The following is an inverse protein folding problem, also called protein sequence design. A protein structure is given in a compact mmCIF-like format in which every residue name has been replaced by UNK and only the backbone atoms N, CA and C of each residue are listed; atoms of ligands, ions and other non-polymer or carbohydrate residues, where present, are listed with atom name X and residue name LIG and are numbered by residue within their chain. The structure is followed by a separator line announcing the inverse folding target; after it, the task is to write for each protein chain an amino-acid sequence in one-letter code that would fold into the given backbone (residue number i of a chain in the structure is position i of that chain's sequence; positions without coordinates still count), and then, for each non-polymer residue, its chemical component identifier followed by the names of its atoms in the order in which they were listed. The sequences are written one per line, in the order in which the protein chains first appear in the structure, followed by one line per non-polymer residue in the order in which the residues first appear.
data_IF_701978155549
#
_entry.id   IF_701978155549
#
_cell.length_a   1.000
_cell.length_b   1.000
_cell.length_c   1.000
_cell.angle_alpha   90.00
_cell.angle_beta   90.00
_cell.angle_gamma   90.00
#
_symmetry.space_group_name_H-M   'P 1'
#
loop_
_entity.id
_entity.type
_entity.pdbx_description
1 polymer ?
#
# COMPACT_ATOMS: atom_id res chain seq x y z
N UNK A 1 -1.82 -32.14 34.83
CA UNK A 1 -1.89 -32.13 33.15
C UNK A 1 -2.21 -31.23 32.66
N UNK A 2 -1.41 -30.41 31.72
CA UNK A 2 -1.80 -29.45 31.07
C UNK A 2 -2.73 -29.89 29.41
N UNK A 3 -4.04 -30.10 29.61
CA UNK A 3 -4.06 -30.31 28.55
C UNK A 3 -3.59 -29.54 26.96
N UNK A 4 -3.72 -30.07 25.89
CA UNK A 4 -3.69 -28.91 24.70
C UNK A 4 -3.88 -27.46 24.72
N UNK A 5 -3.38 -26.69 24.35
CA UNK A 5 -3.78 -25.32 24.40
C UNK A 5 -4.10 -24.65 22.89
N UNK A 6 -5.80 -24.49 22.98
CA UNK A 6 -6.37 -24.02 21.62
C UNK A 6 -5.00 -22.45 21.37
N UNK A 7 -4.85 -22.29 19.95
CA UNK A 7 -3.93 -21.24 19.40
C UNK A 7 -5.11 -20.47 18.45
N UNK A 8 -5.04 -19.88 18.93
CA UNK A 8 -5.86 -19.21 17.27
C UNK A 8 -5.20 -17.71 16.80
N UNK A 9 -4.93 -17.84 15.83
CA UNK A 9 -3.70 -17.04 14.97
C UNK A 9 -5.04 -16.11 14.74
N UNK A 10 -4.98 -15.12 14.42
CA UNK A 10 -5.57 -13.77 13.92
C UNK A 10 -4.72 -12.34 12.92
N UNK A 11 -3.59 -12.69 13.00
CA UNK A 11 -2.95 -11.73 12.38
C UNK A 11 -2.11 -12.58 11.08
N UNK A 12 -2.63 -11.89 9.90
CA UNK A 12 -2.36 -12.13 8.49
C UNK A 12 -3.52 -13.49 8.08
N UNK A 13 -4.32 -14.19 9.12
CA UNK A 13 -4.99 -14.88 8.64
C UNK A 13 -5.77 -15.40 10.22
N UNK A 14 -7.08 -15.88 9.30
CA UNK A 14 -7.89 -16.31 10.79
C UNK A 14 -7.65 -18.24 11.22
N UNK A 15 -6.90 -18.86 11.45
CA UNK A 15 -7.10 -20.15 11.79
C UNK A 15 -6.99 -20.46 13.20
N UNK A 16 -7.69 -21.56 13.67
CA UNK A 16 -7.95 -22.37 15.00
C UNK A 16 -7.05 -23.67 14.64
N UNK A 17 -6.00 -23.83 16.00
CA UNK A 17 -5.43 -25.20 16.01
C UNK A 17 -5.48 -25.76 17.52
N UNK A 18 -5.92 -26.76 17.45
CA UNK A 18 -5.53 -27.88 18.55
C UNK A 18 -4.86 -28.84 18.46
N UNK A 19 -4.19 -28.96 19.27
CA UNK A 19 -3.38 -31.09 18.37
C UNK A 19 -2.35 -30.13 16.86
N UNK A 20 -2.74 -31.58 16.60
CA UNK A 20 -2.61 -31.69 14.93
C UNK A 20 -3.47 -30.82 14.37
N UNK A 21 -5.13 -30.91 14.32
CA UNK A 21 -5.77 -30.43 13.80
C UNK A 21 -5.87 -28.48 13.85
N UNK A 22 -6.16 -28.59 12.22
CA UNK A 22 -6.27 -27.21 12.67
C UNK A 22 -7.56 -26.50 11.49
N UNK A 23 -8.26 -25.84 11.74
CA UNK A 23 -9.24 -25.35 10.45
C UNK A 23 -9.16 -23.91 10.66
N UNK A 24 -9.53 -23.04 9.57
CA UNK A 24 -9.34 -22.08 8.65
C UNK A 24 -10.70 -21.32 8.32
N UNK A 25 -10.61 -20.22 8.11
CA UNK A 25 -11.84 -19.42 7.34
C UNK A 25 -11.80 -19.03 5.82
N UNK A 26 -10.57 -20.20 5.55
CA UNK A 26 -10.70 -20.31 4.14
C UNK A 26 -11.29 -22.22 3.85
N UNK A 27 -11.66 -22.87 4.66
CA UNK A 27 -12.29 -24.24 4.74
C UNK A 27 -13.74 -23.78 4.38
N UNK A 28 -14.50 -22.93 4.35
CA UNK A 28 -16.17 -22.23 4.55
C UNK A 28 -16.38 -21.11 3.73
N UNK A 29 -16.59 -21.18 3.18
CA UNK A 29 -17.67 -20.04 2.49
C UNK A 29 -18.30 -19.03 3.23
N UNK A 30 -18.75 -19.58 4.66
CA UNK A 30 -19.40 -18.86 5.48
C UNK A 30 -19.34 -18.12 5.97
N UNK A 31 -18.94 -16.83 5.33
CA UNK A 31 -18.26 -15.57 6.11
C UNK A 31 -18.81 -15.43 7.43
N UNK A 32 -20.05 -15.19 7.80
CA UNK A 32 -20.83 -15.00 9.37
C UNK A 32 -20.56 -15.47 10.40
N UNK A 33 -20.18 -17.12 9.81
CA UNK A 33 -19.76 -18.13 11.07
C UNK A 33 -18.02 -17.65 11.54
N UNK A 34 -16.50 -17.01 10.77
CA UNK A 34 -16.14 -16.98 11.07
C UNK A 34 -16.07 -15.63 11.56
N UNK A 35 -16.77 -14.27 11.31
CA UNK A 35 -16.86 -13.41 11.83
C UNK A 35 -17.46 -13.51 13.11
N UNK A 36 -18.47 -13.99 13.41
CA UNK A 36 -18.79 -14.39 14.61
C UNK A 36 -17.91 -14.75 15.84
N UNK A 37 -17.45 -15.96 15.18
CA UNK A 37 -16.29 -16.79 15.61
C UNK A 37 -15.06 -15.65 16.15
N UNK A 38 -14.40 -15.16 15.18
CA UNK A 38 -13.57 -14.42 15.49
C UNK A 38 -13.74 -13.12 16.28
N UNK A 39 -14.96 -12.80 16.68
CA UNK A 39 -15.46 -11.34 16.95
C UNK A 39 -15.45 -12.16 18.41
N UNK A 40 -15.97 -13.10 18.58
CA UNK A 40 -16.16 -14.06 20.53
C UNK A 40 -14.74 -14.26 20.47
N UNK A 41 -13.89 -14.56 19.83
CA UNK A 41 -12.63 -14.99 20.90
C UNK A 41 -12.00 -13.32 21.00
N UNK A 42 -12.01 -12.51 19.99
CA UNK A 42 -11.30 -10.95 20.47
C UNK A 42 -11.58 -10.65 21.60
N UNK A 43 -13.19 -11.07 21.77
CA UNK A 43 -13.50 -10.77 22.97
C UNK A 43 -14.02 -11.92 23.96
N UNK A 44 -12.64 -12.65 24.50
CA UNK A 44 -13.49 -14.02 25.14
C UNK A 44 -14.01 -13.52 26.89
N UNK A 45 -13.33 -12.74 26.87
CA UNK A 45 -13.43 -12.34 28.10
C UNK A 45 -14.75 -11.78 28.59
N UNK A 46 -15.60 -11.40 27.63
CA UNK A 46 -17.28 -10.87 27.69
C UNK A 46 -18.35 -11.96 27.22
N UNK A 47 -19.24 -11.53 28.31
CA UNK A 47 -20.84 -12.10 27.53
C UNK A 47 -21.67 -11.28 26.51
N UNK A 48 -22.47 -11.96 25.46
CA UNK A 48 -22.87 -11.26 24.65
C UNK A 48 -24.39 -11.26 24.70
N UNK A 49 -25.50 -10.34 24.85
CA UNK A 49 -26.98 -10.66 24.67
C UNK A 49 -26.82 -11.29 23.13
N UNK A 50 -28.14 -11.82 22.98
CA UNK A 50 -28.99 -12.20 21.56
C UNK A 50 -28.75 -11.04 20.68
N UNK A 51 -29.90 -9.97 21.15
CA UNK A 51 -29.90 -8.19 20.39
C UNK A 51 -28.77 -7.86 20.12
N UNK A 52 -27.74 -7.72 21.25
CA UNK A 52 -26.26 -6.87 20.80
C UNK A 52 -25.45 -7.82 19.02
N UNK A 53 -25.92 -8.97 19.54
CA UNK A 53 -24.68 -9.96 18.13
C UNK A 53 -26.30 -9.35 17.12
N UNK A 54 -27.37 -9.73 16.75
CA UNK A 54 -28.34 -9.40 15.87
C UNK A 54 -28.11 -8.21 15.62
N UNK A 55 -27.75 -6.58 16.24
CA UNK A 55 -27.64 -5.58 15.95
C UNK A 55 -26.03 -5.38 15.15
N UNK A 56 -25.32 -6.40 15.60
CA UNK A 56 -23.83 -6.04 15.29
C UNK A 56 -23.76 -6.79 13.47
N UNK A 57 -25.01 -7.90 13.25
CA UNK A 57 -24.94 -8.59 12.06
C UNK A 57 -25.86 -7.93 11.15
N UNK A 58 -26.92 -7.25 11.50
CA UNK A 58 -28.48 -7.32 10.81
C UNK A 58 -28.79 -5.61 10.83
N UNK A 59 -28.35 -4.98 11.69
CA UNK A 59 -28.68 -3.23 11.86
C UNK A 59 -28.24 -2.92 9.78
N UNK A 60 -27.46 -2.83 9.19
CA UNK A 60 -27.73 -2.50 8.11
C UNK A 60 -28.30 -2.86 6.70
N UNK A 61 -29.32 -2.88 6.99
CA UNK A 61 -30.47 -3.16 5.72
C UNK A 61 -30.52 -4.56 4.82
N UNK A 62 -29.96 -5.42 6.09
CA UNK A 62 -30.25 -6.48 5.69
C UNK A 62 -30.97 -7.61 6.19
N UNK A 63 -32.51 -7.34 5.70
CA UNK A 63 -33.59 -7.85 6.08
C UNK A 63 -33.64 -9.77 6.37
N UNK A 64 -33.31 -9.69 7.64
CA UNK A 64 -33.50 -11.82 7.77
C UNK A 64 -35.29 -12.04 8.94
N UNK A 65 -36.18 -12.27 8.44
CA UNK A 65 -36.90 -12.51 8.22
C UNK A 65 -37.36 -13.30 9.63
N UNK A 66 -36.45 -13.56 10.20
CA UNK A 66 -36.06 -14.06 11.41
C UNK A 66 -34.70 -14.25 12.42
N UNK A 67 -34.09 -13.30 12.47
CA UNK A 67 -32.84 -12.72 12.93
C UNK A 67 -32.44 -14.05 13.94
N UNK A 68 -32.65 -13.95 15.20
CA UNK A 68 -32.78 -14.82 16.47
C UNK A 68 -32.96 -16.08 15.78
N UNK A 69 -33.28 -16.78 15.04
CA UNK A 69 -32.91 -18.04 14.29
C UNK A 69 -31.65 -18.57 13.55
N UNK A 70 -31.73 -16.95 12.51
CA UNK A 70 -30.35 -17.29 11.62
C UNK A 70 -29.13 -16.93 12.76
N UNK A 71 -29.05 -16.44 13.64
CA UNK A 71 -27.80 -16.53 15.25
C UNK A 71 -27.71 -17.71 15.55
N UNK A 72 -29.25 -18.54 15.70
CA UNK A 72 -29.01 -19.88 16.35
C UNK A 72 -28.09 -20.83 15.47
N UNK A 73 -28.59 -20.65 14.11
CA UNK A 73 -27.92 -20.85 13.12
C UNK A 73 -26.48 -20.91 12.58
N UNK A 74 -25.83 -19.74 13.15
CA UNK A 74 -24.75 -19.59 12.88
C UNK A 74 -23.87 -20.29 14.34
N UNK A 75 -24.41 -20.01 15.15
CA UNK A 75 -23.91 -20.88 16.85
C UNK A 75 -23.82 -22.35 16.00
N UNK A 76 -24.61 -22.94 15.88
CA UNK A 76 -24.75 -24.24 15.27
C UNK A 76 -23.72 -24.83 14.21
N UNK A 77 -23.47 -23.76 13.77
CA UNK A 77 -22.12 -24.44 12.54
C UNK A 77 -20.58 -24.01 13.42
N UNK A 78 -21.00 -22.45 14.11
CA UNK A 78 -19.33 -22.26 14.46
C UNK A 78 -19.13 -23.52 15.34
N UNK A 79 -20.11 -24.62 16.28
CA UNK A 79 -19.98 -25.38 17.28
C UNK A 79 -19.42 -26.79 16.18
N UNK A 80 -19.97 -26.84 15.37
CA UNK A 80 -19.82 -28.20 14.35
C UNK A 80 -18.35 -27.90 13.64
N UNK A 81 -18.01 -26.42 13.27
CA UNK A 81 -16.62 -26.33 12.57
C UNK A 81 -15.28 -26.27 13.94
N UNK A 82 -15.58 -26.11 15.06
CA UNK A 82 -14.90 -26.49 16.42
C UNK A 82 -15.07 -27.84 16.65
N UNK A 83 -15.70 -28.79 16.60
CA UNK A 83 -16.00 -30.31 16.71
C UNK A 83 -15.20 -30.45 15.77
N UNK A 84 -14.63 -30.05 14.10
CA UNK A 84 -13.60 -31.07 13.58
C UNK A 84 -12.05 -31.19 14.21
N UNK A 85 -12.02 -30.14 15.04
CA UNK A 85 -11.31 -30.03 15.83
C UNK A 85 -11.08 -31.08 17.13
N UNK A 86 -11.90 -31.57 18.07
CA UNK A 86 -12.35 -32.65 18.69
C UNK A 86 -13.81 -32.35 19.14
N UNK A 87 -13.95 -33.54 18.83
CA UNK A 87 -15.66 -33.75 19.17
C UNK A 87 -16.35 -33.30 20.53
N UNK A 88 -17.29 -32.39 20.60
CA UNK A 88 -17.49 -31.89 21.60
C UNK A 88 -16.87 -30.03 22.12
N UNK A 89 -15.84 -29.89 21.42
CA UNK A 89 -15.29 -28.81 22.04
C UNK A 89 -16.23 -27.51 21.47
N UNK A 90 -16.99 -27.91 20.29
CA UNK A 90 -17.80 -26.72 20.33
C UNK A 90 -18.83 -26.14 21.11
N UNK A 91 -19.41 -27.17 22.22
CA UNK A 91 -20.27 -27.16 22.88
C UNK A 91 -19.65 -27.02 24.18
N UNK A 92 -18.47 -27.39 24.19
CA UNK A 92 -17.38 -26.59 25.39
C UNK A 92 -17.48 -25.15 25.63
N UNK A 93 -16.91 -24.39 24.21
CA UNK A 93 -16.30 -23.46 24.69
C UNK A 93 -17.51 -22.25 24.24
N UNK A 94 -18.48 -22.87 23.01
CA UNK A 94 -19.43 -22.35 22.78
C UNK A 94 -20.61 -22.13 23.92
N UNK A 95 -21.09 -21.99 24.89
CA UNK A 95 -22.12 -21.63 26.11
C UNK A 95 -22.86 -20.03 25.90
N UNK A 96 -24.30 -20.50 26.39
CA UNK A 96 -25.15 -20.24 26.80
C UNK A 96 -26.04 -19.96 28.16
N UNK A 97 -25.91 -18.91 28.57
CA UNK A 97 -26.55 -18.95 30.29
C UNK A 97 -27.13 -17.60 30.20
N UNK A 98 -28.73 -17.64 30.98
CA UNK A 98 -29.04 -16.16 31.21
C UNK A 98 -29.67 -15.66 30.03
N UNK A 99 -29.52 -16.38 28.41
CA UNK A 99 -30.25 -15.21 27.65
C UNK A 99 -28.81 -15.05 26.61
N UNK A 100 -27.36 -15.09 27.28
CA UNK A 100 -26.68 -14.32 26.87
C UNK A 100 -25.07 -16.03 26.34
N UNK A 101 -24.50 -15.44 25.43
CA UNK A 101 -23.48 -16.19 24.62
C UNK A 101 -22.05 -15.51 25.31
N UNK A 102 -21.12 -16.43 25.59
CA UNK A 102 -20.13 -16.31 25.92
C UNK A 102 -18.88 -17.67 25.48
N UNK A 103 -17.81 -17.18 25.08
CA UNK A 103 -16.99 -18.03 25.31
C UNK A 103 -16.25 -18.64 26.54
N UNK A 104 -16.33 -20.06 26.71
CA UNK A 104 -15.66 -20.27 27.80
C UNK A 104 -14.61 -20.67 27.97
N UNK A 105 -14.06 -20.55 29.17
CA UNK A 105 -12.49 -20.35 29.39
C UNK A 105 -11.96 -21.56 29.99
N UNK A 106 -12.61 -22.59 29.78
CA UNK A 106 -12.70 -24.07 30.51
C UNK A 106 -11.00 -24.65 29.72
N UNK A 107 -10.27 -24.11 29.15
CA UNK A 107 -9.20 -24.88 28.54
C UNK A 107 -8.65 -23.61 28.33
N UNK A 108 -7.13 -23.78 28.14
CA UNK A 108 -5.69 -22.74 27.86
C UNK A 108 -6.13 -21.88 26.22
N UNK A 109 -6.25 -20.92 26.32
CA UNK A 109 -6.45 -20.41 25.44
C UNK A 109 -4.95 -19.29 24.74
N UNK A 110 -4.44 -19.36 23.65
CA UNK A 110 -3.42 -18.23 23.56
C UNK A 110 -3.86 -17.88 22.05
N UNK A 111 -3.89 -16.56 22.24
CA UNK A 111 -4.54 -15.70 20.81
C UNK A 111 -3.03 -15.05 20.79
N UNK A 112 -2.62 -14.64 19.21
CA UNK A 112 -1.44 -14.38 18.49
C UNK A 112 -1.25 -13.05 18.45
N UNK A 113 -2.58 -12.49 18.52
CA UNK A 113 -2.70 -10.50 18.99
C UNK A 113 -2.71 -10.47 20.61
N UNK A 114 -2.92 -11.54 21.33
CA UNK A 114 -2.23 -11.10 22.88
C UNK A 114 -0.99 -10.95 23.12
N UNK A 115 -0.38 -12.28 22.61
CA UNK A 115 1.33 -12.61 22.93
C UNK A 115 1.80 -11.21 22.01
N UNK A 116 1.65 -10.84 20.99
CA UNK A 116 1.67 -9.41 20.10
C UNK A 116 1.91 -8.57 21.17
N UNK A 117 0.66 -8.01 21.44
CA UNK A 117 0.63 -7.36 22.51
C UNK A 117 1.62 -7.12 23.97
N UNK A 118 1.87 -8.02 24.17
CA UNK A 118 2.59 -8.86 25.71
C UNK A 118 4.13 -8.46 25.29
N UNK A 119 4.68 -8.84 23.76
CA UNK A 119 5.88 -8.65 23.73
C UNK A 119 5.75 -6.94 23.05
N UNK A 120 4.91 -6.32 22.73
CA UNK A 120 5.12 -5.22 21.99
C UNK A 120 5.65 -3.91 24.09
N UNK A 121 4.44 -4.52 24.14
CA UNK A 121 4.22 -3.86 25.96
C UNK A 121 5.67 -4.14 26.68
N UNK A 122 5.99 -5.28 26.78
CA UNK A 122 7.40 -5.73 27.14
C UNK A 122 8.51 -4.94 26.57
N UNK A 123 8.74 -4.69 25.47
CA UNK A 123 9.42 -4.00 24.96
C UNK A 123 9.63 -2.42 25.13
N UNK A 124 8.36 -2.03 25.38
CA UNK A 124 8.05 -0.47 25.74
C UNK A 124 8.65 -0.06 27.30
N UNK A 125 8.61 -1.17 28.16
CA UNK A 125 9.04 -1.19 29.58
C UNK A 125 10.60 -1.44 29.56
N UNK A 126 11.07 -2.08 28.73
CA UNK A 126 12.29 -2.60 28.81
C UNK A 126 13.26 -1.31 29.16
N UNK A 127 13.91 -1.70 30.15
CA UNK A 127 14.92 -0.65 30.76
C UNK A 127 16.42 -1.05 29.55
N UNK A 128 16.72 -2.08 28.95
CA UNK A 128 17.73 -2.86 28.80
C UNK A 128 17.89 -2.49 27.20
N UNK A 129 18.61 -1.95 26.24
CA UNK A 129 18.34 -1.96 24.94
C UNK A 129 17.79 -3.49 23.68
N UNK A 130 18.90 -4.74 24.58
CA UNK A 130 19.06 -6.09 23.90
C UNK A 130 17.79 -6.81 24.35
N UNK A 131 17.18 -6.34 25.61
CA UNK A 131 15.85 -7.00 25.83
C UNK A 131 14.55 -6.12 25.22
N UNK A 132 15.06 -4.64 25.02
CA UNK A 132 14.11 -4.21 24.25
C UNK A 132 13.95 -4.60 22.76
N UNK A 133 15.09 -4.93 22.32
CA UNK A 133 15.43 -5.53 20.97
C UNK A 133 14.50 -6.73 20.33
N UNK A 134 15.29 -7.22 21.65
CA UNK A 134 14.26 -8.92 21.87
C UNK A 134 12.92 -9.13 21.49
N UNK A 135 12.30 -8.52 22.53
CA UNK A 135 11.17 -8.44 22.69
C UNK A 135 9.77 -7.76 21.51
N UNK A 136 10.92 -6.54 20.78
CA UNK A 136 10.04 -6.12 19.41
C UNK A 136 10.24 -7.03 18.65
N UNK A 137 11.33 -7.85 18.45
CA UNK A 137 11.61 -8.65 17.35
C UNK A 137 10.74 -9.78 17.71
N UNK A 138 10.03 -10.53 18.66
CA UNK A 138 9.37 -11.37 19.38
C UNK A 138 8.06 -10.57 18.57
N UNK A 139 7.75 -9.78 18.96
CA UNK A 139 6.54 -9.09 18.57
C UNK A 139 6.25 -9.26 16.90
N UNK A 140 7.30 -8.59 16.57
CA UNK A 140 6.96 -8.60 14.84
C UNK A 140 7.45 -9.86 13.92
N UNK A 141 7.88 -10.82 14.85
CA UNK A 141 7.63 -12.53 14.25
C UNK A 141 6.22 -13.02 14.58
N UNK A 142 5.57 -12.59 15.02
CA UNK A 142 3.99 -12.88 15.31
C UNK A 142 2.89 -12.27 14.25
N UNK A 143 3.54 -10.69 13.91
CA UNK A 143 2.62 -10.42 12.99
C UNK A 143 3.09 -10.51 11.30
N UNK A 144 2.19 -11.26 10.96
CA UNK A 144 2.40 -12.00 9.46
C UNK A 144 1.50 -10.78 8.16
N UNK A 145 0.76 -10.41 8.68
CA UNK A 145 0.17 -9.32 8.19
C UNK A 145 -1.14 -8.44 9.12
N UNK A 146 -1.97 -7.65 8.70
CA UNK A 146 -3.33 -7.33 9.32
C UNK A 146 -4.20 -8.07 9.87
N UNK A 147 -4.80 -7.82 10.78
CA UNK A 147 -5.49 -8.66 11.88
C UNK A 147 -6.85 -9.01 10.72
N UNK A 148 -7.38 -10.17 10.88
CA UNK A 148 -8.41 -11.13 10.22
C UNK A 148 -8.87 -10.19 8.33
N UNK A 149 -7.90 -10.53 7.89
CA UNK A 149 -7.80 -9.92 6.48
C UNK A 149 -9.34 -10.36 5.63
N UNK A 150 -9.69 -11.25 6.14
CA UNK A 150 -10.95 -11.90 4.89
C UNK A 150 -12.43 -11.08 5.35
N UNK A 151 -12.20 -10.36 6.25
CA UNK A 151 -13.25 -9.94 7.07
C UNK A 151 -12.82 -7.93 7.64
N UNK A 152 -12.41 -7.42 6.43
CA UNK A 152 -11.91 -6.03 6.42
C UNK A 152 -13.47 -5.17 6.03
N UNK A 153 -14.22 -6.11 5.73
CA UNK A 153 -15.64 -5.13 5.67
C UNK A 153 -16.66 -4.90 6.34
N UNK A 154 -16.29 -5.80 7.78
CA UNK A 154 -16.94 -6.00 9.03
C UNK A 154 -16.27 -4.43 9.18
N UNK A 155 -17.59 -3.61 10.12
CA UNK A 155 -16.89 -2.37 10.92
C UNK A 155 -16.23 -2.50 12.44
N UNK A 156 -16.69 -3.52 12.81
CA UNK A 156 -16.19 -4.18 14.29
C UNK A 156 -14.96 -4.83 14.00
N UNK A 157 -14.28 -4.67 12.99
CA UNK A 157 -12.65 -5.12 12.16
C UNK A 157 -11.80 -3.39 12.19
N UNK A 158 -11.97 -2.67 11.72
CA UNK A 158 -11.51 -1.77 11.07
C UNK A 158 -10.89 -0.74 12.35
N UNK A 159 -11.41 -0.73 13.68
CA UNK A 159 -10.48 -0.13 15.03
C UNK A 159 -9.46 -0.97 15.12
N UNK A 160 -9.65 -2.83 15.53
CA UNK A 160 -8.81 -3.25 15.58
C UNK A 160 -7.55 -3.21 14.62
N UNK A 161 -7.76 -3.48 13.21
CA UNK A 161 -6.65 -3.54 12.33
C UNK A 161 -6.07 -2.01 12.35
N UNK A 162 -6.62 -1.07 12.49
CA UNK A 162 -6.16 0.26 12.54
C UNK A 162 -5.20 0.40 14.46
N UNK A 163 -5.39 -0.62 15.42
CA UNK A 163 -4.63 -0.27 16.24
C UNK A 163 -3.39 -1.40 16.30
N UNK A 164 -3.22 -2.53 15.65
CA UNK A 164 -2.41 -4.07 15.80
C UNK A 164 -1.63 -2.83 14.25
N UNK A 165 -2.16 -2.48 13.27
CA UNK A 165 -1.28 -2.03 12.68
C UNK A 165 -0.29 -0.45 13.39
N UNK A 166 -0.73 0.04 14.09
CA UNK A 166 0.13 1.13 14.91
C UNK A 166 0.97 0.67 15.34
N UNK A 167 0.60 -0.37 16.22
CA UNK A 167 1.73 -1.02 17.36
C UNK A 167 2.82 -1.99 16.12
N UNK A 168 2.64 -2.45 15.44
CA UNK A 168 3.17 -2.76 14.41
C UNK A 168 4.29 -1.96 13.64
N UNK A 169 3.99 -0.57 13.47
CA UNK A 169 4.66 0.74 12.78
C UNK A 169 5.69 0.67 13.78
N UNK A 170 5.72 0.95 15.29
CA UNK A 170 5.62 1.19 16.17
C UNK A 170 6.91 0.42 16.48
N UNK A 171 6.65 -1.13 16.82
CA UNK A 171 7.70 -1.75 17.00
C UNK A 171 9.03 -1.80 15.61
N UNK A 172 8.29 -1.62 14.33
CA UNK A 172 9.30 -2.04 13.45
C UNK A 172 10.32 -1.18 13.49
N UNK A 173 9.92 0.93 13.81
CA UNK A 173 10.45 1.69 13.77
C UNK A 173 11.56 1.72 14.98
N UNK A 174 11.10 1.21 16.34
CA UNK A 174 12.32 0.68 17.43
C UNK A 174 12.57 0.00 17.58
N UNK A 175 12.69 -1.30 16.61
CA UNK A 175 13.24 -2.53 16.24
C UNK A 175 14.74 -1.92 15.77
N UNK A 176 14.31 -0.93 14.17
CA UNK A 176 15.30 -0.59 13.17
C UNK A 176 16.04 0.38 13.88
N UNK A 177 15.73 1.42 14.77
CA UNK A 177 16.24 2.69 15.30
C UNK A 177 17.68 1.89 15.98
N UNK A 178 17.15 0.62 17.10
CA UNK A 178 17.93 -0.15 18.15
C UNK A 178 19.00 -1.41 17.19
N UNK A 179 18.75 -1.99 15.82
CA UNK A 179 19.66 -2.26 15.50
C UNK A 179 20.54 -1.20 14.81
N UNK A 180 20.22 -0.07 14.22
CA UNK A 180 21.03 0.80 13.71
C UNK A 180 22.04 1.36 14.53
N UNK A 181 21.75 1.50 16.15
CA UNK A 181 22.48 1.62 17.40
C UNK A 181 23.69 0.93 17.54
N UNK A 182 22.91 -0.42 17.23
CA UNK A 182 24.27 -1.83 17.52
C UNK A 182 24.72 -1.67 16.36
N UNK A 183 25.00 -0.90 15.21
CA UNK A 183 25.51 -1.61 13.87
C UNK A 183 25.60 -2.52 13.48
N UNK A 184 24.25 -3.56 13.67
CA UNK A 184 23.51 -4.33 12.98
C UNK A 184 22.90 -4.25 11.91
N UNK A 185 23.50 -3.81 11.09
CA UNK A 185 23.45 -3.20 9.38
C UNK A 185 22.30 -4.30 8.58
N UNK A 186 22.94 -5.35 8.34
CA UNK A 186 22.42 -6.21 7.78
C UNK A 186 21.03 -6.84 8.18
N UNK A 187 20.74 -6.76 9.51
CA UNK A 187 19.44 -7.40 10.72
C UNK A 187 18.37 -5.96 9.69
N UNK A 188 18.74 -4.72 10.40
CA UNK A 188 17.76 -3.14 9.97
C UNK A 188 17.54 -3.67 8.33
N UNK A 189 18.43 -3.61 7.70
CA UNK A 189 18.13 -3.90 6.63
C UNK A 189 17.02 -5.12 6.24
N UNK A 190 17.40 -6.21 6.65
CA UNK A 190 16.54 -7.34 6.26
C UNK A 190 14.78 -6.88 7.25
N UNK A 191 15.11 -6.40 8.38
CA UNK A 191 13.59 -5.75 8.23
C UNK A 191 12.99 -4.81 8.08
N UNK A 192 13.67 -3.64 7.51
CA UNK A 192 13.11 -2.87 6.64
C UNK A 192 12.32 -3.30 5.31
N UNK A 193 13.09 -4.38 4.66
CA UNK A 193 11.95 -5.16 3.63
C UNK A 193 11.36 -5.74 3.93
N UNK A 194 10.92 -6.31 5.35
CA UNK A 194 10.16 -7.20 5.55
C UNK A 194 8.93 -5.99 5.92
N UNK A 195 9.27 -4.93 6.48
CA UNK A 195 8.43 -3.79 6.94
C UNK A 195 7.64 -3.11 5.77
N UNK A 196 8.40 -3.07 4.65
CA UNK A 196 7.86 -2.12 3.46
C UNK A 196 7.24 -3.67 2.87
N UNK A 197 7.13 -4.28 2.84
CA UNK A 197 6.03 -5.30 2.27
C UNK A 197 4.64 -5.37 3.29
N UNK A 198 4.58 -4.71 4.38
CA UNK A 198 3.87 -4.53 4.86
C UNK A 198 2.96 -3.31 4.90
N UNK A 199 3.90 -1.88 4.77
CA UNK A 199 3.83 -0.54 4.51
C UNK A 199 4.38 -0.18 3.55
N UNK A 200 4.22 -0.28 2.06
CA UNK A 200 4.54 -0.39 1.06
C UNK A 200 4.58 1.62 0.93
N UNK A 201 3.80 2.10 1.69
CA UNK A 201 4.38 3.84 1.62
C UNK A 201 4.31 4.61 2.49
N UNK A 202 5.28 3.93 3.36
CA UNK A 202 5.37 4.35 4.50
C UNK A 202 7.23 4.66 4.15
N UNK A 203 7.70 5.95 3.72
CA UNK A 203 8.98 6.43 3.62
C UNK A 203 9.71 6.64 4.39
N UNK A 204 9.99 6.62 5.73
CA UNK A 204 10.57 6.35 7.00
C UNK A 204 11.89 5.21 6.55
N UNK A 205 11.02 4.07 6.38
CA UNK A 205 11.30 2.24 6.36
C UNK A 205 11.96 2.37 4.88
N UNK A 206 11.97 3.28 3.94
CA UNK A 206 12.72 3.23 2.88
C UNK A 206 14.05 4.18 3.03
N UNK A 207 13.98 5.06 3.69
CA UNK A 207 15.25 5.70 4.17
C UNK A 207 15.98 5.55 5.18
N UNK A 208 15.67 4.40 6.21
CA UNK A 208 16.27 3.36 7.00
C UNK A 208 16.82 2.55 6.14
N UNK A 209 16.13 1.69 5.10
CA UNK A 209 16.78 0.61 4.15
C UNK A 209 17.57 1.65 3.20
N UNK A 210 17.26 2.72 2.57
CA UNK A 210 18.18 3.16 1.78
C UNK A 210 19.42 3.55 2.58
N UNK A 211 19.64 3.89 3.44
CA UNK A 211 20.83 4.11 4.36
C UNK A 211 21.57 2.97 4.66
N UNK A 212 20.81 2.18 5.04
CA UNK A 212 21.68 0.80 5.44
C UNK A 212 22.27 -0.16 4.59
N UNK A 213 21.76 0.37 3.10
CA UNK A 213 22.22 -0.36 1.93
C UNK A 213 23.47 0.87 1.46
N UNK A 214 23.56 1.79 1.93
CA UNK A 214 24.87 2.37 1.35
C UNK A 214 25.97 2.39 2.37
N UNK A 215 25.60 2.05 4.02
CA UNK A 215 26.46 1.51 4.40
C UNK A 215 27.53 0.40 4.36
N UNK A 216 26.87 -0.55 3.59
CA UNK A 216 26.88 -1.97 3.45
C UNK A 216 27.55 -1.81 1.73
N UNK A 217 27.82 -0.50 1.20
CA UNK A 217 28.06 -0.37 -0.20
C UNK A 217 27.15 -1.10 -1.30
N UNK A 218 26.10 -1.51 -0.96
CA UNK A 218 25.40 -2.00 -2.46
C UNK A 218 24.24 -0.41 -2.56
N UNK A 219 25.42 0.41 -3.44
CA UNK A 219 25.11 1.43 -3.97
C UNK A 219 23.97 0.86 -4.99
N UNK A 220 23.53 -0.22 -5.60
CA UNK A 220 22.67 -0.39 -7.01
C UNK A 220 21.36 -0.91 -6.19
N UNK A 221 21.51 -1.92 -5.08
CA UNK A 221 20.36 -1.84 -4.11
C UNK A 221 19.74 -0.49 -3.66
N UNK A 222 20.03 0.11 -3.03
CA UNK A 222 19.81 1.91 -2.65
C UNK A 222 18.91 2.27 -3.70
N UNK A 223 19.51 2.73 -4.85
CA UNK A 223 18.76 3.12 -6.19
C UNK A 223 17.43 2.18 -6.95
N UNK A 224 17.69 1.02 -6.88
CA UNK A 224 16.51 0.63 -6.98
C UNK A 224 15.27 0.66 -6.24
N UNK A 225 15.54 0.60 -4.61
CA UNK A 225 14.93 0.44 -3.59
C UNK A 225 14.08 2.21 -3.86
N UNK A 226 14.75 3.00 -4.60
CA UNK A 226 14.28 4.35 -4.84
C UNK A 226 13.03 4.61 -5.60
N UNK A 227 13.94 3.93 -7.16
CA UNK A 227 13.25 3.56 -8.22
C UNK A 227 11.60 3.25 -7.91
N UNK A 228 11.44 1.75 -7.44
CA UNK A 228 10.34 1.31 -7.07
C UNK A 228 9.49 2.10 -6.27
N UNK A 229 10.09 2.73 -5.34
CA UNK A 229 9.22 3.52 -4.29
C UNK A 229 8.67 4.72 -5.18
N UNK A 230 9.44 5.37 -5.69
CA UNK A 230 9.16 6.54 -6.59
C UNK A 230 8.11 6.34 -7.67
N UNK A 231 7.67 5.26 -8.41
CA UNK A 231 7.20 4.74 -9.39
C UNK A 231 5.45 4.64 -8.20
N UNK A 232 6.01 3.69 -7.31
CA UNK A 232 4.82 3.52 -6.46
C UNK A 232 3.58 5.06 -5.73
N UNK A 233 4.79 5.91 -5.43
CA UNK A 233 3.95 6.90 -5.05
C UNK A 233 3.65 7.84 -6.08
N UNK A 234 3.94 7.78 -7.13
CA UNK A 234 3.93 8.32 -8.50
C UNK A 234 2.47 7.97 -8.78
N UNK A 235 2.38 6.13 -8.79
CA UNK A 235 1.66 5.76 -9.56
C UNK A 235 0.14 6.12 -8.41
N UNK A 236 0.35 6.09 -7.17
CA UNK A 236 -1.00 5.63 -6.92
C UNK A 236 -1.67 7.00 -5.76
N UNK A 237 -1.06 8.08 -5.88
CA UNK A 237 -0.80 9.17 -5.01
C UNK A 237 -0.45 10.40 -6.19
N UNK A 238 0.12 10.12 -7.10
CA UNK A 238 0.53 11.58 -7.73
C UNK A 238 1.77 12.56 -7.07
N UNK A 239 2.32 11.86 -6.33
CA UNK A 239 3.45 12.56 -5.34
C UNK A 239 5.03 11.77 -5.68
N UNK A 240 5.78 13.05 -5.39
CA UNK A 240 7.15 12.55 -5.02
C UNK A 240 7.87 11.92 -4.31
N UNK A 241 9.25 10.98 -3.91
CA UNK A 241 9.65 11.25 -2.70
C UNK A 241 9.89 12.24 -2.06
N UNK A 242 10.42 12.17 -0.71
CA UNK A 242 10.84 13.32 0.16
C UNK A 242 12.08 13.52 -0.46
N UNK A 243 13.02 14.99 0.21
CA UNK A 243 13.69 15.32 0.38
C UNK A 243 15.03 14.53 0.55
N UNK A 244 14.68 13.64 1.93
CA UNK A 244 15.79 12.81 2.25
C UNK A 244 15.95 11.87 1.52
N UNK A 245 15.19 11.03 0.98
CA UNK A 245 15.30 9.89 -0.37
C UNK A 245 15.59 10.31 -1.66
N UNK A 246 15.72 11.77 -2.18
CA UNK A 246 16.26 12.24 -3.34
C UNK A 246 17.46 12.61 -2.75
N UNK A 247 18.22 12.84 -1.48
CA UNK A 247 19.61 13.15 -1.39
C UNK A 247 20.42 11.61 -1.24
N UNK A 248 19.78 10.53 -0.45
CA UNK A 248 20.12 9.54 -0.93
C UNK A 248 20.74 8.78 -1.94
N UNK A 249 19.43 9.28 -2.69
CA UNK A 249 19.39 8.25 -4.14
C UNK A 249 21.07 9.32 -5.06
N UNK A 250 20.81 10.82 -4.92
CA UNK A 250 22.11 11.24 -5.40
C UNK A 250 23.43 10.76 -4.84
N UNK A 251 23.83 10.59 -3.67
CA UNK A 251 24.89 9.71 -2.71
C UNK A 251 25.40 8.42 -3.58
N UNK A 252 23.91 7.85 -3.44
CA UNK A 252 24.37 6.55 -4.51
C UNK A 252 24.78 6.56 -5.65
N UNK A 253 24.24 7.23 -6.57
CA UNK A 253 24.49 7.41 -8.02
C UNK A 253 25.77 8.32 -8.20
N UNK A 254 26.19 8.85 -7.09
CA UNK A 254 27.98 9.92 -7.29
C UNK A 254 28.63 8.81 -7.08
N UNK A 255 28.26 7.86 -6.20
CA UNK A 255 29.76 6.48 -5.82
C UNK A 255 29.57 5.28 -6.97
N UNK A 256 28.46 5.69 -7.49
CA UNK A 256 28.63 4.66 -8.26
C UNK A 256 29.54 4.82 -9.48
N UNK A 257 29.54 6.57 -10.00
CA UNK A 257 30.02 7.20 -10.81
C UNK A 257 31.44 7.86 -10.78
N UNK A 258 32.41 6.99 -9.51
CA UNK A 258 33.36 6.94 -9.03
C UNK A 258 34.63 6.63 -9.98
N UNK A 259 34.60 6.16 -11.11
CA UNK A 259 35.47 5.93 -12.32
C UNK A 259 35.14 7.03 -13.90
N UNK A 260 36.80 6.57 -14.15
CA UNK A 260 36.56 7.85 -15.09
C UNK A 260 35.66 6.83 -16.44
N UNK A 261 34.96 7.75 -16.97
CA UNK A 261 34.54 7.13 -18.63
C UNK A 261 35.08 7.50 -19.74
N UNK A 262 35.49 6.26 -20.41
CA UNK A 262 35.85 6.82 -21.63
C UNK A 262 34.84 7.75 -22.37
N UNK A 263 34.68 8.03 -23.80
CA UNK A 263 33.58 9.14 -24.54
C UNK A 263 32.25 8.03 -24.56
N UNK A 264 33.14 6.94 -25.64
CA UNK A 264 32.53 5.58 -26.28
C UNK A 264 31.20 5.33 -25.18
N UNK A 265 31.72 4.95 -24.05
CA UNK A 265 30.70 4.34 -22.79
C UNK A 265 29.94 5.55 -22.22
N UNK A 266 30.26 6.69 -22.49
CA UNK A 266 29.25 8.01 -22.24
C UNK A 266 28.43 8.03 -23.23
N UNK A 267 28.90 8.01 -24.84
CA UNK A 267 28.19 7.63 -25.65
C UNK A 267 26.62 6.63 -25.57
N UNK A 268 27.29 5.62 -25.42
CA UNK A 268 26.51 4.32 -25.03
C UNK A 268 25.75 4.43 -24.04
N UNK A 269 25.76 5.37 -22.87
CA UNK A 269 24.93 5.47 -22.13
C UNK A 269 23.80 6.69 -22.24
N UNK A 270 24.21 7.09 -22.96
CA UNK A 270 23.69 8.54 -23.25
C UNK A 270 22.52 7.66 -24.95
N UNK A 271 22.75 6.93 -25.20
CA UNK A 271 22.11 6.23 -26.57
C UNK A 271 20.50 5.56 -25.88
N UNK A 272 19.77 6.31 -26.87
CA UNK A 272 18.08 5.44 -26.06
C UNK A 272 18.50 4.11 -26.68
N UNK A 273 17.56 3.40 -25.86
CA UNK A 273 17.81 1.86 -25.65
C UNK A 273 16.96 1.06 -26.91
N UNK A 274 15.64 1.80 -27.49
CA UNK A 274 15.67 1.98 -28.71
C UNK A 274 14.56 2.43 -29.11
N UNK A 275 14.72 2.76 -30.71
CA UNK A 275 13.69 4.27 -31.21
C UNK A 275 12.38 3.75 -30.64
N UNK A 276 11.72 4.66 -29.77
CA UNK A 276 10.38 4.37 -29.30
C UNK A 276 9.77 5.50 -30.28
N UNK A 277 8.85 5.32 -30.63
CA UNK A 277 8.42 6.38 -31.71
C UNK A 277 7.39 7.01 -30.50
N UNK A 278 7.27 8.29 -30.99
CA UNK A 278 6.10 9.50 -29.94
C UNK A 278 7.17 10.00 -28.75
N UNK A 279 6.44 10.57 -28.27
CA UNK A 279 6.67 12.08 -26.83
C UNK A 279 7.56 10.67 -25.92
N UNK A 280 8.81 11.78 -25.39
CA UNK A 280 8.95 11.24 -24.01
C UNK A 280 8.27 11.33 -22.90
N UNK A 281 8.04 10.23 -22.13
CA UNK A 281 7.08 10.43 -20.80
C UNK A 281 8.16 10.33 -19.89
N UNK A 282 8.11 11.53 -19.01
CA UNK A 282 9.39 11.83 -17.83
C UNK A 282 8.44 12.26 -16.49
N UNK A 283 9.10 12.48 -15.47
CA UNK A 283 8.73 12.45 -14.46
C UNK A 283 8.65 14.06 -13.74
N UNK A 284 7.65 14.99 -13.55
CA UNK A 284 7.65 16.20 -13.65
C UNK A 284 8.80 17.12 -13.24
N UNK A 285 9.12 16.80 -12.33
CA UNK A 285 10.99 17.11 -11.89
C UNK A 285 11.72 16.77 -12.78
N UNK A 286 11.83 16.03 -13.78
CA UNK A 286 12.98 16.05 -14.78
C UNK A 286 12.68 17.16 -15.78
N UNK A 287 10.96 16.97 -16.05
CA UNK A 287 10.48 17.86 -17.20
C UNK A 287 11.07 19.29 -17.05
N UNK A 288 10.72 19.69 -15.65
CA UNK A 288 11.40 20.78 -15.37
C UNK A 288 12.78 21.43 -15.28
N UNK A 289 13.55 20.68 -14.88
CA UNK A 289 14.56 20.72 -15.86
C UNK A 289 14.99 20.58 -17.28
N UNK A 290 13.95 19.62 -18.23
CA UNK A 290 14.20 20.02 -19.55
C UNK A 290 13.27 21.34 -19.84
N UNK A 291 12.10 21.75 -19.28
CA UNK A 291 11.36 22.91 -19.70
C UNK A 291 12.86 24.25 -19.34
N UNK A 292 13.27 23.93 -18.14
CA UNK A 292 13.94 25.11 -17.97
C UNK A 292 15.68 25.30 -19.13
N UNK A 293 15.61 24.32 -19.88
CA UNK A 293 16.87 24.01 -20.41
C UNK A 293 16.55 24.47 -21.89
N UNK A 294 15.11 24.49 -21.99
CA UNK A 294 14.57 24.42 -23.60
C UNK A 294 14.43 26.19 -23.37
N UNK A 295 14.08 26.63 -22.13
CA UNK A 295 13.34 28.20 -22.37
C UNK A 295 14.86 29.11 -22.27
N UNK A 296 16.02 28.82 -21.91
CA UNK A 296 17.30 29.12 -22.18
C UNK A 296 18.40 28.82 -23.87
N UNK A 297 17.32 27.54 -24.17
CA UNK A 297 17.86 27.32 -25.63
C UNK A 297 17.27 28.61 -26.72
N UNK A 298 15.69 28.66 -26.45
CA UNK A 298 15.14 29.94 -26.78
C UNK A 298 15.34 31.28 -26.94
N UNK A 299 15.65 31.67 -25.67
CA UNK A 299 16.77 32.67 -25.14
C UNK A 299 17.63 33.43 -26.00
N UNK A 300 18.49 32.01 -26.59
CA UNK A 300 19.37 32.55 -27.32
C UNK A 300 19.09 32.20 -29.04
N UNK A 301 18.06 31.43 -29.02
CA UNK A 301 18.43 31.17 -30.61
C UNK A 301 17.15 31.87 -31.39
N UNK A 302 16.00 32.14 -30.37
CA UNK A 302 15.04 32.64 -30.95
C UNK A 302 13.86 31.83 -31.82
N UNK A 303 14.19 30.80 -31.11
CA UNK A 303 13.00 29.63 -31.83
C UNK A 303 11.78 29.52 -30.71
N UNK A 304 10.34 29.03 -31.46
CA UNK A 304 9.50 29.26 -30.28
C UNK A 304 8.99 27.86 -29.84
N UNK A 305 8.73 27.64 -28.70
CA UNK A 305 8.00 26.09 -28.28
C UNK A 305 6.63 26.74 -26.97
N UNK A 306 6.22 25.83 -26.95
CA UNK A 306 4.93 25.66 -25.83
C UNK A 306 5.09 25.06 -25.18
N UNK A 307 4.25 24.96 -24.22
CA UNK A 307 3.51 23.86 -23.15
C UNK A 307 1.82 24.19 -23.31
N UNK A 308 1.89 22.96 -23.58
CA UNK A 308 0.38 22.50 -23.16
C UNK A 308 -0.49 21.68 -21.83
N UNK A 309 -0.93 22.77 -21.69
CA UNK A 309 -1.93 21.67 -19.77
C UNK A 309 -2.67 20.96 -20.07
N UNK A 310 -2.95 19.51 -20.09
CA UNK A 310 -4.16 18.97 -20.30
C UNK A 310 -4.71 18.75 -19.31
N UNK A 311 -6.07 18.70 -18.92
CA UNK A 311 -6.86 18.48 -18.04
C UNK A 311 -8.06 17.41 -17.65
N UNK A 312 -8.22 16.79 -16.98
CA UNK A 312 -9.35 15.61 -16.90
C UNK A 312 -10.20 16.04 -15.83
N UNK A 313 -11.21 16.27 -16.20
CA UNK A 313 -12.37 16.53 -15.19
C UNK A 313 -13.67 15.66 -15.69
N UNK A 314 -15.01 15.77 -14.98
CA UNK A 314 -15.90 15.57 -15.38
C UNK A 314 -16.80 16.31 -15.99
N UNK A 315 -18.10 16.38 -16.32
CA UNK A 315 -19.46 16.67 -17.09
C UNK A 315 -19.49 18.12 -16.56
N UNK A 316 -18.92 18.36 -15.47
CA UNK A 316 -19.47 19.88 -14.14
C UNK A 316 -18.30 20.40 -14.46
N UNK A 317 -17.01 20.12 -14.70
CA UNK A 317 -15.39 20.60 -14.59
C UNK A 317 -14.95 19.80 -13.12
N UNK A 318 -15.81 19.23 -12.11
CA UNK A 318 -15.43 18.79 -10.80
C UNK A 318 -14.40 17.39 -11.78
N UNK A 319 -13.20 16.77 -10.45
CA UNK A 319 -12.45 16.12 -10.55
C UNK A 319 -13.64 14.79 -10.39
N UNK A 320 -12.71 14.06 -11.14
CA UNK A 320 -13.62 12.47 -11.48
C UNK A 320 -13.11 11.59 -10.07
N UNK A 321 -14.07 10.91 -9.74
CA UNK A 321 -14.41 9.91 -9.06
C UNK A 321 -13.00 8.82 -9.29
N UNK A 322 -12.11 8.57 -8.31
CA UNK A 322 -10.72 7.57 -8.35
C UNK A 322 -10.80 6.67 -9.51
N UNK A 323 -11.83 5.83 -8.98
CA UNK A 323 -12.33 4.51 -9.88
C UNK A 323 -12.33 4.90 -11.51
N UNK A 324 -12.85 5.95 -11.73
CA UNK A 324 -12.75 6.59 -13.22
C UNK A 324 -11.34 7.61 -14.07
N UNK A 325 -11.20 7.94 -12.65
CA UNK A 325 -9.90 8.99 -13.42
C UNK A 325 -8.46 8.39 -13.58
N UNK A 326 -8.51 7.44 -12.89
CA UNK A 326 -6.80 6.63 -12.97
C UNK A 326 -6.63 5.64 -14.53
N UNK A 327 -8.38 5.18 -15.02
CA UNK A 327 -8.42 4.28 -16.23
C UNK A 327 -7.90 5.62 -17.41
N UNK A 328 -8.78 6.50 -17.00
CA UNK A 328 -8.69 8.07 -17.89
C UNK A 328 -6.98 8.81 -18.01
N UNK A 329 -6.50 8.52 -17.15
CA UNK A 329 -5.58 9.37 -16.98
C UNK A 329 -4.48 8.33 -17.57
N UNK A 330 -4.07 6.91 -17.60
CA UNK A 330 -3.50 6.04 -18.01
C UNK A 330 -3.71 5.93 -19.79
N UNK A 331 -5.09 6.23 -19.76
CA UNK A 331 -5.58 6.31 -21.35
C UNK A 331 -5.18 7.22 -22.40
N UNK A 332 -4.62 8.89 -21.65
CA UNK A 332 -4.55 9.84 -22.04
C UNK A 332 -2.86 9.66 -22.35
N UNK A 333 -2.28 9.24 -20.85
CA UNK A 333 -0.92 9.26 -21.25
C UNK A 333 -0.37 8.59 -22.71
N UNK A 334 -1.01 7.24 -22.75
CA UNK A 334 -0.89 6.23 -23.93
C UNK A 334 -0.82 6.71 -24.96
N UNK A 335 -2.28 7.77 -25.18
CA UNK A 335 -2.55 8.50 -26.17
C UNK A 335 -1.60 9.42 -27.02
N UNK A 336 -1.17 10.19 -25.81
CA UNK A 336 -0.16 11.59 -25.83
C UNK A 336 1.01 11.36 -26.29
N UNK A 337 2.06 10.21 -25.75
CA UNK A 337 3.14 9.11 -25.93
C UNK A 337 2.73 8.60 -27.24
N UNK A 338 1.85 8.14 -28.44
CA UNK A 338 1.99 7.59 -29.04
C UNK A 338 1.27 8.35 -30.52
N UNK A 339 0.75 9.78 -29.94
CA UNK A 339 0.26 10.53 -30.95
C UNK A 339 1.00 11.68 -31.27
N UNK A 340 2.01 12.12 -30.31
CA UNK A 340 3.48 12.91 -30.56
C UNK A 340 4.63 12.68 -30.87
N UNK A 341 5.36 14.02 -31.49
CA UNK A 341 6.84 13.34 -32.23
C UNK A 341 7.94 13.35 -31.07
N UNK A 342 8.69 12.18 -31.72
CA UNK A 342 10.12 12.30 -30.82
C UNK A 342 10.63 13.01 -29.78
N UNK A 343 10.57 14.33 -30.28
CA UNK A 343 11.12 15.80 -29.52
C UNK A 343 9.68 16.18 -28.35
N UNK A 344 8.78 15.79 -28.56
CA UNK A 344 8.17 16.10 -27.17
C UNK A 344 8.12 15.34 -26.32
N UNK A 345 7.94 16.50 -24.93
CA UNK A 345 7.71 15.53 -23.93
C UNK A 345 6.55 15.49 -22.95
N UNK A 346 6.04 14.58 -22.26
CA UNK A 346 5.31 14.98 -21.66
C UNK A 346 5.59 14.23 -20.09
N UNK A 347 5.24 15.01 -18.80
CA UNK A 347 4.75 14.41 -17.75
C UNK A 347 3.47 14.68 -16.91
N UNK A 348 3.47 13.92 -15.64
CA UNK A 348 2.35 14.13 -15.11
C UNK A 348 2.39 15.42 -13.91
N UNK A 349 2.14 16.01 -14.14
CA UNK A 349 2.03 17.11 -12.97
C UNK A 349 1.03 17.30 -12.04
N UNK A 350 0.12 16.93 -12.04
CA UNK A 350 -0.58 16.48 -10.84
C UNK A 350 -1.50 15.41 -11.13
N UNK A 351 -2.69 14.96 -10.09
CA UNK A 351 -3.47 13.54 -10.35
C UNK A 351 -4.29 13.89 -11.36
N UNK A 352 -4.61 15.10 -11.93
CA UNK A 352 -5.39 15.09 -13.06
C UNK A 352 -5.72 15.88 -14.42
N UNK A 353 -4.33 16.12 -14.43
CA UNK A 353 -3.14 16.78 -15.42
C UNK A 353 -1.77 16.16 -15.70
N UNK A 354 -1.79 16.56 -17.05
CA UNK A 354 -0.55 16.14 -18.22
C UNK A 354 -0.18 17.67 -18.27
N UNK A 355 1.00 17.86 -18.64
CA UNK A 355 2.13 18.45 -19.01
C UNK A 355 2.87 18.29 -20.09
N UNK A 356 2.95 18.64 -21.20
CA UNK A 356 3.44 18.73 -22.89
C UNK A 356 4.36 19.55 -23.01
N UNK A 357 5.79 19.81 -23.07
CA UNK A 357 6.72 20.24 -23.91
C UNK A 357 6.65 20.38 -25.37
N UNK A 358 6.25 21.41 -26.10
CA UNK A 358 6.28 21.47 -27.82
C UNK A 358 7.38 22.20 -27.80
N UNK A 359 8.96 21.46 -28.44
CA UNK A 359 9.89 22.39 -28.83
C UNK A 359 9.46 22.60 -30.67
N UNK A 360 9.86 23.63 -30.99
CA UNK A 360 9.65 24.22 -32.11
C UNK A 360 8.68 24.27 -32.89
N UNK A 361 7.51 24.59 -31.73
CA UNK A 361 6.04 24.53 -31.91
C UNK A 361 5.50 26.22 -31.91
N UNK A 362 4.73 26.82 -32.87
CA UNK A 362 4.19 28.26 -32.54
C UNK A 362 3.16 28.16 -31.96
N UNK A 363 2.06 28.74 -31.37
CA UNK A 363 0.96 28.91 -30.45
C UNK A 363 -0.15 28.27 -31.47
N UNK A 364 -0.24 28.26 -33.08
CA UNK A 364 -1.50 28.37 -33.99
C UNK A 364 -1.23 26.16 -33.63
N UNK A 365 -0.25 25.81 -34.16
CA UNK A 365 0.71 24.45 -34.07
C UNK A 365 -0.08 23.75 -32.52
N UNK A 366 0.70 24.36 -31.93
CA UNK A 366 0.09 23.97 -30.36
C UNK A 366 -1.14 23.53 -29.95
N UNK A 367 -1.83 24.24 -30.66
CA UNK A 367 -3.50 24.39 -30.12
C UNK A 367 -4.25 22.82 -31.10
N UNK A 368 -3.39 23.53 -32.63
CA UNK A 368 -3.78 21.90 -33.27
C UNK A 368 -3.21 20.48 -33.24
N UNK A 369 -1.99 20.64 -32.19
CA UNK A 369 -2.07 19.67 -31.88
C UNK A 369 -2.97 18.85 -30.49
N UNK A 370 -3.58 20.20 -29.10
CA UNK A 370 -4.30 19.89 -28.81
C UNK A 370 -5.48 19.39 -29.16
N UNK A 371 -5.94 20.01 -30.04
CA UNK A 371 -7.55 19.91 -30.48
C UNK A 371 -7.45 18.69 -31.00
N UNK A 372 -6.29 18.03 -31.64
CA UNK A 372 -5.87 16.55 -32.24
C UNK A 372 -6.07 15.52 -31.12
N UNK A 373 -5.41 15.27 -30.38
CA UNK A 373 -5.40 15.13 -28.66
C UNK A 373 -6.27 14.69 -28.36
N UNK A 374 -7.38 16.01 -27.98
CA UNK A 374 -9.01 15.66 -27.68
C UNK A 374 -9.68 14.94 -28.36
N UNK A 375 -10.26 15.37 -29.68
CA UNK A 375 -10.66 14.50 -30.63
C UNK A 375 -9.92 12.89 -30.56
N UNK A 376 -8.81 12.79 -30.81
CA UNK A 376 -8.28 11.23 -30.78
C UNK A 376 -9.18 10.94 -29.36
N UNK A 377 -8.66 11.04 -28.34
CA UNK A 377 -9.35 10.54 -27.06
C UNK A 377 -10.64 10.23 -26.80
N UNK A 378 -11.74 11.26 -27.31
CA UNK A 378 -13.10 10.75 -27.35
C UNK A 378 -13.19 9.99 -28.98
N UNK A 379 -12.61 9.91 -29.59
CA UNK A 379 -12.48 9.02 -30.84
C UNK A 379 -12.00 7.17 -30.22
N UNK A 380 -11.44 7.40 -29.56
CA UNK A 380 -10.87 5.88 -29.03
C UNK A 380 -11.66 5.28 -27.78
N UNK A 381 -12.02 6.18 -27.10
CA UNK A 381 -12.93 6.29 -25.90
C UNK A 381 -14.29 6.61 -25.31
N UNK A 382 -15.35 6.52 -26.58
CA UNK A 382 -16.52 7.11 -26.18
C UNK A 382 -17.31 7.00 -25.49
N UNK A 383 -16.85 5.99 -24.87
CA UNK A 383 -17.45 5.58 -23.45
C UNK A 383 -16.86 6.48 -22.12
N UNK A 384 -15.82 6.64 -22.19
CA UNK A 384 -15.18 6.98 -21.34
C UNK A 384 -15.73 8.48 -20.62
N UNK A 385 -16.19 8.69 -19.12
CA UNK A 385 -17.14 9.87 -18.45
C UNK A 385 -16.07 11.37 -18.34
N UNK A 386 -14.86 11.01 -19.07
CA UNK A 386 -13.84 11.91 -18.48
C UNK A 386 -14.43 13.13 -19.63
N UNK A 387 -14.10 14.21 -19.02
CA UNK A 387 -14.07 15.15 -20.12
C UNK A 387 -12.87 16.10 -19.98
N UNK A 388 -11.92 16.33 -21.25
CA UNK A 388 -10.48 17.04 -21.36
C UNK A 388 -10.90 18.16 -21.58
N UNK A 389 -9.71 19.02 -20.66
CA UNK A 389 -9.63 20.56 -21.41
C UNK A 389 -8.51 21.04 -21.22
N UNK A 390 -7.71 21.74 -22.36
CA UNK A 390 -6.32 22.15 -22.38
C UNK A 390 -5.97 23.56 -22.32
N UNK A 391 -4.91 24.40 -21.90
CA UNK A 391 -4.49 25.60 -22.09
C UNK A 391 -3.19 25.32 -23.04
N UNK A 392 -2.46 26.24 -23.82
CA UNK A 392 -1.36 26.74 -24.51
C UNK A 392 -0.98 27.95 -24.21
N UNK A 393 0.43 27.37 -23.62
CA UNK A 393 1.22 28.94 -23.35
C UNK A 393 2.79 29.06 -23.85
N UNK A 394 2.85 30.09 -24.25
CA UNK A 394 4.48 30.20 -24.61
C UNK A 394 5.66 30.10 -23.65
N UNK A 395 6.32 29.18 -23.97
CA UNK A 395 7.87 29.17 -23.38
C UNK A 395 8.21 30.66 -22.62
N UNK A 396 8.41 31.03 -21.65
CA UNK A 396 8.92 32.51 -21.41
C UNK A 396 10.45 32.38 -21.47
#
# INVERSE_FOLDING_TARGET
MNGPTLQVQMLGQFTLRYGDRTISDSDDRSRRVWSLLAYMLYNHGRSFAQEELIHLYWSNNEKSADPGNALKSIFHRIRTALDKLQPGLGRLLIRRKAGRYFWNNAMPLSLDIEDFEAHFHAAEAAGDDDVRLAEYQAALALYAGDPLPRMTDEIWTIPIVAYYHSLYTRAAAGAIELLEKQERTAEAVALCRRAIHIEPYQEDLYEHLMRGLLRTGDMKGAMSVYEEMSEQLFAHFGVMPSETLRTLYRQATRTVNDRTLTMDEVCSQLAEPAPHGGAMVCEYDFFKILYRAEARSIARNGHSANICLLSVSDKDGEMLARRSLDPAMNNLQVLVQNNQRRGDVIARCSISQYIILLPQANYENSRMVADRLVSAFYRRYPHSPARLRYTVQPLA
#
